data_IF_237171217326
#
_entry.id   IF_237171217326
#
_cell.length_a   1.000
_cell.length_b   1.000
_cell.length_c   1.000
_cell.angle_alpha   90.00
_cell.angle_beta   90.00
_cell.angle_gamma   90.00
#
_symmetry.space_group_name_H-M   'P 1'
#
loop_
_entity.id
_entity.type
_entity.pdbx_description
1 polymer ?
#
# COMPACT_ATOMS: atom_id res chain seq x y z
N UNK A 1 -5.00 11.01 25.33
CA UNK A 1 -4.88 10.98 26.62
C UNK A 1 -5.97 10.24 26.54
N UNK A 2 -6.67 9.25 26.47
CA UNK A 2 -7.68 8.21 26.71
C UNK A 2 -6.93 7.26 27.72
N UNK A 3 -7.31 7.38 29.36
CA UNK A 3 -6.46 6.55 30.13
C UNK A 3 -7.83 5.22 30.13
N UNK A 4 -7.65 4.00 29.76
CA UNK A 4 -8.81 2.78 30.55
C UNK A 4 -8.47 2.87 31.86
N UNK A 5 -9.44 2.73 32.89
CA UNK A 5 -9.05 2.02 34.08
C UNK A 5 -9.30 0.51 34.03
N UNK A 6 -8.12 -0.16 34.29
CA UNK A 6 -8.20 -1.25 34.10
C UNK A 6 -7.99 -1.85 35.48
N UNK A 7 -8.27 -2.67 36.14
CA UNK A 7 -8.62 -2.44 37.48
C UNK A 7 -7.43 -3.32 38.78
N UNK A 8 -7.35 -2.43 39.59
CA UNK A 8 -5.53 -2.79 40.39
C UNK A 8 -6.33 -4.46 41.05
N UNK A 9 -5.81 -4.94 41.32
CA UNK A 9 -5.37 -6.31 42.33
C UNK A 9 -4.60 -7.35 42.06
N UNK A 10 -4.37 -7.76 40.36
CA UNK A 10 -2.90 -8.81 41.08
C UNK A 10 -2.58 -8.46 39.50
N UNK A 11 -0.98 -8.27 39.32
CA UNK A 11 -0.07 -8.43 38.08
C UNK A 11 -0.07 -9.48 37.95
N UNK A 12 -0.65 -10.20 37.06
CA UNK A 12 -0.32 -11.53 36.28
C UNK A 12 0.79 -11.68 35.77
N UNK A 13 1.58 -12.37 36.96
CA UNK A 13 3.54 -12.17 36.62
C UNK A 13 3.72 -14.13 35.25
N UNK A 14 2.59 -14.67 35.07
CA UNK A 14 2.54 -15.51 34.18
C UNK A 14 1.91 -15.14 32.76
N UNK A 15 1.18 -13.67 32.52
CA UNK A 15 0.95 -13.22 31.30
C UNK A 15 2.66 -12.95 30.88
N UNK A 16 2.34 -14.10 29.43
CA UNK A 16 3.32 -13.25 28.73
C UNK A 16 3.17 -12.10 28.13
N UNK A 17 4.24 -10.89 28.36
CA UNK A 17 4.28 -9.22 27.54
C UNK A 17 3.59 -9.46 26.47
N UNK A 18 2.14 -9.18 26.16
CA UNK A 18 1.22 -9.10 24.90
C UNK A 18 2.40 -7.82 24.22
N UNK A 19 3.05 -8.38 23.07
CA UNK A 19 3.37 -7.52 22.35
C UNK A 19 2.51 -6.29 22.06
N UNK A 20 2.42 -5.31 22.55
CA UNK A 20 2.21 -3.90 21.74
C UNK A 20 2.37 -3.89 20.68
N UNK A 21 1.27 -2.91 20.12
CA UNK A 21 1.49 -2.45 18.21
C UNK A 21 2.99 -2.09 18.33
N UNK A 22 3.58 -2.14 17.53
CA UNK A 22 5.35 -1.71 17.00
C UNK A 22 4.69 -0.25 17.51
N UNK A 23 5.64 0.25 18.51
CA UNK A 23 5.87 1.85 18.51
C UNK A 23 6.84 1.81 17.02
N UNK A 24 6.04 3.07 16.10
CA UNK A 24 6.18 3.61 15.27
C UNK A 24 7.62 3.04 14.08
N UNK A 25 7.81 2.87 13.47
CA UNK A 25 9.14 1.99 12.50
C UNK A 25 9.92 2.81 13.28
N UNK A 26 11.10 2.14 13.73
CA UNK A 26 12.54 2.18 13.79
C UNK A 26 13.11 3.39 13.25
N UNK A 27 13.15 3.43 11.51
CA UNK A 27 13.71 4.49 11.10
C UNK A 27 12.78 5.61 11.21
N UNK A 28 13.43 6.89 11.11
CA UNK A 28 12.97 7.72 10.77
C UNK A 28 12.13 8.09 9.50
N UNK A 29 11.19 9.05 9.34
CA UNK A 29 10.01 8.52 7.93
C UNK A 29 10.66 9.24 6.68
N UNK A 30 12.25 9.79 6.61
CA UNK A 30 12.52 9.87 5.26
C UNK A 30 13.45 8.63 4.55
N UNK A 31 13.82 8.04 5.95
CA UNK A 31 14.12 6.20 5.88
C UNK A 31 13.79 5.43 5.30
N UNK A 32 12.45 5.46 6.31
CA UNK A 32 11.14 4.43 6.36
C UNK A 32 10.72 4.69 4.66
N UNK A 33 10.59 5.75 3.87
CA UNK A 33 10.19 5.85 2.63
C UNK A 33 11.06 5.66 1.59
N UNK A 34 12.92 5.37 1.77
CA UNK A 34 13.50 5.09 1.04
C UNK A 34 13.65 3.13 0.65
N UNK A 35 13.30 2.73 2.25
CA UNK A 35 13.37 1.50 2.08
C UNK A 35 11.75 0.69 1.81
N UNK A 36 10.71 1.13 2.06
CA UNK A 36 9.67 1.10 1.27
C UNK A 36 9.65 1.17 -0.47
N UNK A 37 10.34 2.19 -0.62
CA UNK A 37 10.30 2.20 -2.39
C UNK A 37 11.00 1.25 -2.26
N UNK A 38 12.64 0.68 -2.29
CA UNK A 38 13.60 -0.33 -2.13
C UNK A 38 12.82 -1.36 -2.71
N UNK A 39 11.72 -1.78 -1.11
CA UNK A 39 10.96 -3.13 -0.94
C UNK A 39 10.32 -3.09 -2.92
N UNK A 40 9.23 -1.93 -2.23
CA UNK A 40 8.41 -2.10 -3.74
C UNK A 40 9.07 -2.63 -5.16
N UNK A 41 10.51 -1.82 -5.52
CA UNK A 41 10.87 -1.79 -6.19
C UNK A 41 10.98 -3.17 -6.55
N UNK A 42 11.71 -4.39 -5.79
CA UNK A 42 12.49 -5.51 -5.80
C UNK A 42 11.42 -6.48 -5.52
N UNK A 43 10.10 -5.95 -5.19
CA UNK A 43 9.02 -7.38 -5.43
C UNK A 43 8.06 -7.32 -6.72
N UNK A 44 8.21 -5.82 -7.60
CA UNK A 44 7.85 -5.32 -8.92
C UNK A 44 8.84 -6.31 -9.72
N UNK A 45 10.14 -5.86 -9.59
CA UNK A 45 10.95 -6.71 -10.42
C UNK A 45 10.96 -8.09 -10.12
N UNK A 46 10.60 -8.82 -9.25
CA UNK A 46 11.04 -10.10 -8.58
C UNK A 46 9.65 -11.18 -9.49
N UNK A 47 8.54 -10.24 -9.58
CA UNK A 47 7.29 -10.42 -9.81
C UNK A 47 7.19 -10.34 -11.44
N UNK A 48 8.24 -9.73 -12.26
CA UNK A 48 8.84 -9.59 -13.57
C UNK A 48 7.70 -8.09 -13.99
N UNK A 49 7.06 -7.28 -13.40
CA UNK A 49 6.45 -6.16 -13.71
C UNK A 49 7.78 -4.89 -14.11
N UNK A 50 7.60 -4.40 -15.07
CA UNK A 50 8.12 -2.90 -15.52
C UNK A 50 7.29 -1.76 -15.31
N UNK A 51 7.65 -0.56 -15.00
CA UNK A 51 7.21 0.66 -14.84
C UNK A 51 7.71 1.43 -16.27
N UNK A 52 5.93 1.99 -16.58
CA UNK A 52 6.11 2.63 -17.73
C UNK A 52 5.33 4.11 -17.19
N UNK A 53 6.21 5.02 -17.66
CA UNK A 53 5.97 6.45 -17.76
C UNK A 53 5.58 7.17 -18.84
N UNK A 54 4.42 7.84 -19.10
CA UNK A 54 3.17 8.31 -20.10
C UNK A 54 2.74 9.60 -19.72
N UNK A 55 2.92 10.59 -20.63
CA UNK A 55 2.53 11.78 -20.69
C UNK A 55 1.00 11.55 -21.51
N UNK A 56 -0.14 12.04 -20.66
CA UNK A 56 -1.42 11.73 -21.38
C UNK A 56 -2.23 12.82 -21.21
N UNK A 57 -3.46 13.05 -21.81
CA UNK A 57 -3.76 14.24 -21.80
C UNK A 57 -4.87 14.15 -20.67
N UNK A 58 -5.11 15.66 -19.63
CA UNK A 58 -5.39 15.23 -18.24
C UNK A 58 -7.40 15.27 -18.48
N UNK A 59 -7.64 15.17 -19.83
CA UNK A 59 -9.31 14.52 -19.47
C UNK A 59 -9.24 13.56 -19.73
N UNK A 60 -8.69 12.82 -20.60
CA UNK A 60 -8.21 11.42 -20.19
C UNK A 60 -8.19 10.50 -18.75
N UNK A 61 -7.33 11.03 -18.25
CA UNK A 61 -7.05 10.71 -16.66
C UNK A 61 -8.40 11.04 -15.82
N UNK A 62 -8.72 11.97 -16.28
CA UNK A 62 -10.19 12.42 -15.76
C UNK A 62 -11.04 11.26 -15.33
N UNK A 63 -11.65 10.66 -16.80
CA UNK A 63 -12.29 9.82 -17.63
C UNK A 63 -11.99 8.39 -17.18
N UNK A 64 -10.53 8.21 -16.97
CA UNK A 64 -10.39 6.77 -16.71
C UNK A 64 -10.49 6.81 -15.23
N UNK A 65 -10.34 7.93 -14.17
CA UNK A 65 -11.12 8.11 -13.05
C UNK A 65 -12.50 7.47 -12.33
N UNK A 66 -13.28 8.01 -13.18
CA UNK A 66 -14.54 7.62 -13.33
C UNK A 66 -14.80 6.31 -13.72
N UNK A 67 -14.26 5.62 -14.45
CA UNK A 67 -14.56 4.50 -14.99
C UNK A 67 -14.00 3.37 -13.99
N UNK A 68 -12.93 3.84 -13.79
CA UNK A 68 -11.73 2.56 -12.08
C UNK A 68 -13.18 2.85 -11.04
N UNK A 69 -13.43 3.94 -10.87
CA UNK A 69 -14.77 4.35 -9.72
C UNK A 69 -15.90 3.19 -10.02
N UNK A 70 -16.30 3.18 -11.48
CA UNK A 70 -17.56 3.06 -11.54
C UNK A 70 -17.37 1.15 -11.12
N UNK A 71 -16.58 1.22 -11.79
CA UNK A 71 -16.10 -0.90 -11.88
C UNK A 71 -15.09 -1.10 -10.76
N UNK A 72 -14.92 -0.11 -9.34
CA UNK A 72 -13.88 -0.92 -8.27
C UNK A 72 -12.74 -1.14 -8.89
N UNK A 73 -12.14 -0.64 -9.81
CA UNK A 73 -10.39 -0.94 -10.18
C UNK A 73 -9.73 -0.56 -9.97
N UNK A 74 -8.43 -0.79 -9.73
CA UNK A 74 -7.48 0.48 -10.07
C UNK A 74 -6.95 0.97 -11.04
N UNK A 75 -6.27 2.13 -10.98
CA UNK A 75 -5.91 2.37 -12.58
C UNK A 75 -4.75 1.99 -13.08
N UNK A 76 -4.35 1.06 -12.90
CA UNK A 76 -3.22 0.09 -12.93
C UNK A 76 -3.71 -1.37 -13.70
N UNK A 77 -4.67 -1.58 -12.92
CA UNK A 77 -5.47 -2.81 -13.63
C UNK A 77 -6.11 -2.52 -14.68
N UNK A 78 -7.09 -1.38 -14.42
CA UNK A 78 -7.58 -0.70 -16.01
C UNK A 78 -6.55 -0.35 -17.15
N UNK A 79 -5.32 -0.47 -16.91
CA UNK A 79 -4.41 0.05 -18.57
C UNK A 79 -3.91 -1.11 -18.87
N UNK A 80 -4.03 -2.25 -17.42
CA UNK A 80 -3.33 -3.24 -18.24
C UNK A 80 -4.58 -4.58 -18.61
N UNK A 81 -5.80 -3.95 -18.38
CA UNK A 81 -6.71 -5.05 -19.49
C UNK A 81 -6.75 -4.28 -20.30
N UNK A 82 -6.84 -3.32 -21.08
CA UNK A 82 -7.04 -1.85 -22.04
C UNK A 82 -5.98 -3.06 -22.77
N UNK A 83 -4.74 -2.79 -22.76
CA UNK A 83 -3.55 -3.17 -23.39
C UNK A 83 -3.43 -4.29 -23.81
N UNK A 84 -3.64 -5.30 -22.83
CA UNK A 84 -4.35 -6.72 -22.98
C UNK A 84 -5.27 -7.15 -24.41
N UNK A 85 -6.21 -6.15 -24.34
CA UNK A 85 -7.35 -6.46 -25.01
C UNK A 85 -6.76 -6.07 -26.50
N UNK A 86 -6.05 -4.16 -26.93
CA UNK A 86 -5.63 -4.29 -27.30
C UNK A 86 -4.20 -5.13 -28.20
N UNK A 87 -3.61 -5.95 -27.48
CA UNK A 87 -2.47 -6.43 -28.10
C UNK A 87 -3.33 -7.99 -28.27
N UNK A 88 -4.12 -8.43 -28.19
CA UNK A 88 -5.25 -9.55 -27.84
C UNK A 88 -3.96 -10.86 -27.26
N UNK A 89 -3.44 -10.47 -25.98
CA UNK A 89 -3.22 -11.31 -24.59
C UNK A 89 -4.43 -11.26 -23.68
#
# INVERSE_FOLDING_TARGET
>A
MSVQPEDRTTIDMFSTPRRGRPRSNPYDRRVQSRFNKRFQRQRDKEQGLQRLEVKVEAAVITRLDEVCADLGITRTEAVNLALRHWLHM
#
